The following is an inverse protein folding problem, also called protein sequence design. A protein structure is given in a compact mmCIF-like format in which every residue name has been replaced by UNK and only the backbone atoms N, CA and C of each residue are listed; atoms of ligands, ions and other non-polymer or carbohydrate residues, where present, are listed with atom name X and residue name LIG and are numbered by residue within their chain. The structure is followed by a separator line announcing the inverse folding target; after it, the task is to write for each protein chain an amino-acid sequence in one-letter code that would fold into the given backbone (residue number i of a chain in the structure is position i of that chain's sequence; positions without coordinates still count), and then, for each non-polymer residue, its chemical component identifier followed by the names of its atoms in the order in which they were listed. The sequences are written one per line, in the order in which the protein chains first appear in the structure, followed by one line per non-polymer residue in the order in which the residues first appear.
data_IF_134429955806
#
_entry.id   IF_134429955806
#
_cell.length_a   1.000
_cell.length_b   1.000
_cell.length_c   1.000
_cell.angle_alpha   90.00
_cell.angle_beta   90.00
_cell.angle_gamma   90.00
#
_symmetry.space_group_name_H-M   'P 1'
#
loop_
_entity.id
_entity.type
_entity.pdbx_description
1 polymer ?
#
# COMPACT_ATOMS: atom_id res chain seq x y z
N UNK A 1 -22.84 -9.94 18.63
CA UNK A 1 -21.51 -8.55 19.00
C UNK A 1 -20.67 -8.61 19.35
N UNK A 2 -20.05 -9.70 19.51
CA UNK A 2 -18.58 -9.84 19.75
C UNK A 2 -17.74 -10.19 18.08
N UNK A 3 -18.50 -10.82 17.61
CA UNK A 3 -18.13 -10.92 16.05
C UNK A 3 -17.65 -9.20 15.27
N UNK A 4 -18.34 -8.72 15.22
CA UNK A 4 -18.68 -7.01 15.04
C UNK A 4 -17.28 -6.10 15.88
N UNK A 5 -16.98 -6.38 17.20
CA UNK A 5 -16.39 -5.68 17.21
C UNK A 5 -14.74 -5.86 17.49
N UNK A 6 -14.71 -7.55 17.55
CA UNK A 6 -13.43 -7.50 16.81
C UNK A 6 -13.26 -7.43 14.62
N UNK A 7 -13.77 -7.51 14.21
CA UNK A 7 -13.82 -7.29 12.90
C UNK A 7 -13.37 -5.66 12.90
N UNK A 8 -14.53 -4.80 13.82
CA UNK A 8 -14.01 -3.09 13.68
C UNK A 8 -12.04 -3.09 14.29
N UNK A 9 -11.78 -4.07 15.58
CA UNK A 9 -10.46 -3.62 15.71
C UNK A 9 -8.96 -4.29 14.78
N UNK A 10 -9.62 -5.25 13.94
CA UNK A 10 -8.65 -6.09 13.13
C UNK A 10 -8.75 -5.01 11.70
N UNK A 11 -9.48 -4.27 11.46
CA UNK A 11 -9.75 -3.85 10.17
C UNK A 11 -8.82 -2.38 10.72
N UNK A 12 -9.39 -1.65 11.79
CA UNK A 12 -8.43 -0.04 12.14
C UNK A 12 -6.79 -0.68 12.27
N UNK A 13 -6.44 -1.91 12.85
CA UNK A 13 -5.03 -2.61 12.90
C UNK A 13 -4.66 -2.28 11.67
N UNK A 14 -5.51 -2.98 10.26
CA UNK A 14 -4.71 -2.51 9.29
C UNK A 14 -4.95 -1.12 8.91
N UNK A 15 -5.45 -0.24 8.97
CA UNK A 15 -5.25 0.41 8.35
C UNK A 15 -3.90 1.50 9.51
N UNK A 16 -3.71 1.00 10.44
CA UNK A 16 -2.48 1.54 11.23
C UNK A 16 -1.41 1.25 10.65
N UNK A 17 -1.32 -0.16 10.25
CA UNK A 17 -0.67 -0.67 9.15
C UNK A 17 -0.37 -0.07 7.92
N UNK A 18 -1.19 0.17 7.45
CA UNK A 18 -0.98 0.94 5.75
C UNK A 18 -0.53 2.42 6.37
N UNK A 19 -0.92 2.91 7.46
CA UNK A 19 -0.06 4.52 7.87
C UNK A 19 1.54 4.28 8.17
N UNK A 20 1.62 3.31 8.62
CA UNK A 20 3.20 3.03 9.37
C UNK A 20 4.09 2.30 7.71
N UNK A 21 3.40 2.10 6.69
CA UNK A 21 3.77 2.33 5.31
C UNK A 21 3.80 3.40 4.93
N UNK A 22 3.18 4.41 5.26
CA UNK A 22 2.82 5.73 4.79
C UNK A 22 4.35 6.34 5.15
N UNK A 23 4.20 6.20 6.57
CA UNK A 23 5.72 6.76 7.43
C UNK A 23 6.93 6.32 6.99
N UNK A 24 6.74 5.04 6.28
CA UNK A 24 8.08 4.45 5.99
C UNK A 24 8.46 5.13 4.83
N UNK A 25 7.59 5.45 3.40
CA UNK A 25 7.87 5.48 2.27
C UNK A 25 8.19 6.98 2.24
N UNK A 26 7.37 8.13 3.56
CA UNK A 26 7.97 9.37 3.42
C UNK A 26 9.28 9.35 4.39
N UNK A 27 9.38 8.72 4.91
CA UNK A 27 11.14 8.25 5.54
C UNK A 27 11.90 7.94 4.39
N UNK A 28 11.73 7.28 3.12
CA UNK A 28 12.58 6.67 2.64
C UNK A 28 12.86 8.19 1.52
N UNK A 29 11.38 8.34 0.79
CA UNK A 29 11.45 9.45 -0.26
C UNK A 29 11.51 10.97 -0.09
N UNK A 30 10.97 11.50 0.83
CA UNK A 30 10.60 12.98 1.17
C UNK A 30 12.21 13.45 1.14
N UNK A 31 12.44 14.65 0.48
CA UNK A 31 13.83 15.33 0.31
C UNK A 31 13.13 16.58 1.16
N UNK A 32 14.43 17.20 2.02
CA UNK A 32 14.82 18.57 2.26
C UNK A 32 14.97 19.58 1.65
N UNK A 33 14.23 20.73 1.67
CA UNK A 33 14.44 22.00 1.35
C UNK A 33 15.96 22.53 0.77
N UNK A 34 16.01 21.91 -1.08
CA UNK A 34 17.42 22.21 -1.47
C UNK A 34 18.26 20.90 -1.49
N UNK A 35 18.22 19.49 -1.36
CA UNK A 35 18.65 18.90 -1.71
C UNK A 35 18.28 18.92 -3.09
N UNK A 36 19.41 17.95 -3.93
CA UNK A 36 19.34 17.51 -5.22
C UNK A 36 18.66 16.34 -5.34
N UNK A 37 17.41 16.33 -6.63
CA UNK A 37 16.47 15.35 -6.62
C UNK A 37 16.57 14.48 -8.10
N UNK A 38 18.05 15.22 -8.68
CA UNK A 38 18.58 14.30 -9.67
C UNK A 38 18.72 13.15 -9.22
N UNK A 39 18.32 11.95 -10.22
CA UNK A 39 18.30 10.80 -10.48
C UNK A 39 19.62 10.26 -11.47
N UNK A 40 20.08 9.00 -10.77
CA UNK A 40 21.23 8.34 -11.91
C UNK A 40 20.77 7.03 -12.09
N UNK A 41 20.27 7.14 -13.20
CA UNK A 41 19.70 5.54 -13.31
C UNK A 41 18.14 5.02 -13.18
N UNK A 42 17.54 4.58 -12.50
CA UNK A 42 16.32 4.44 -12.76
C UNK A 42 15.83 4.68 -11.52
N UNK A 43 16.66 4.36 -10.37
CA UNK A 43 16.29 4.83 -9.15
C UNK A 43 17.37 5.16 -7.83
N UNK A 44 18.38 5.71 -8.23
CA UNK A 44 19.65 6.14 -7.21
C UNK A 44 19.32 7.29 -7.21
N UNK A 45 19.03 8.33 -6.31
CA UNK A 45 18.43 9.56 -6.29
C UNK A 45 19.95 10.15 -5.61
N UNK A 46 20.52 11.13 -5.76
CA UNK A 46 21.71 11.88 -5.10
C UNK A 46 20.98 12.18 -3.46
N UNK A 47 19.84 12.35 -3.41
CA UNK A 47 19.82 12.98 -2.05
C UNK A 47 20.12 11.72 -1.08
N UNK A 48 20.47 10.11 -1.07
CA UNK A 48 20.53 9.53 -0.63
C UNK A 48 21.58 9.18 0.03
N UNK A 49 22.74 10.16 -0.23
CA UNK A 49 23.94 10.63 0.47
C UNK A 49 23.79 11.78 1.23
N UNK A 50 23.01 12.52 1.00
CA UNK A 50 22.99 13.42 2.21
C UNK A 50 21.56 13.10 3.60
N UNK A 51 20.90 12.03 2.90
CA UNK A 51 19.82 11.33 3.87
C UNK A 51 20.82 10.42 4.94
N UNK A 52 20.49 10.94 6.39
CA UNK A 52 20.30 10.01 7.43
C UNK A 52 20.46 8.43 7.06
N UNK A 53 20.83 7.86 7.50
CA UNK A 53 20.88 6.16 7.53
C UNK A 53 19.92 5.61 8.28
N UNK A 54 19.59 6.32 9.26
CA UNK A 54 18.47 5.50 10.33
C UNK A 54 17.13 5.94 9.63
N UNK A 55 16.86 6.92 8.72
CA UNK A 55 15.87 6.88 7.91
C UNK A 55 15.33 5.54 7.12
N UNK A 56 16.48 4.87 6.56
CA UNK A 56 16.39 3.85 5.66
C UNK A 56 15.82 2.66 6.72
N UNK A 57 16.47 2.53 8.12
CA UNK A 57 16.24 1.85 9.29
C UNK A 57 14.97 1.77 9.50
N UNK A 58 14.79 2.87 9.69
CA UNK A 58 13.09 3.32 10.59
C UNK A 58 11.81 2.68 9.03
N UNK A 59 12.37 2.68 8.02
CA UNK A 59 11.55 2.94 7.17
C UNK A 59 11.50 0.98 6.81
N UNK A 60 12.50 0.61 7.04
CA UNK A 60 12.42 -0.87 7.08
C UNK A 60 11.16 -1.45 8.22
N UNK A 61 11.91 -0.77 9.66
CA UNK A 61 11.04 -1.54 10.55
C UNK A 61 9.44 -1.16 10.33
N UNK A 62 9.09 0.13 10.11
CA UNK A 62 7.57 0.67 9.35
C UNK A 62 6.76 -0.41 8.57
N UNK A 63 7.74 -0.80 7.31
CA UNK A 63 7.31 -2.06 6.10
C UNK A 63 7.22 -2.57 7.04
N UNK A 64 8.33 -4.04 8.03
CA UNK A 64 8.32 -4.76 8.60
C UNK A 64 6.86 -5.02 9.75
N UNK A 65 6.87 -4.11 10.56
CA UNK A 65 5.78 -4.08 11.62
C UNK A 65 3.99 -3.40 10.65
N UNK A 66 4.69 -2.95 9.65
CA UNK A 66 3.23 -2.57 8.72
C UNK A 66 2.64 -3.71 8.11
N UNK A 67 3.24 -4.90 7.52
CA UNK A 67 2.75 -5.94 7.00
C UNK A 67 1.94 -7.02 7.86
N UNK A 68 2.70 -7.02 8.96
CA UNK A 68 2.09 -7.76 9.81
C UNK A 68 0.45 -7.20 10.32
N UNK A 69 0.60 -5.90 10.47
CA UNK A 69 -1.17 -5.13 11.18
C UNK A 69 -1.88 -5.61 9.77
N UNK A 70 -1.22 -4.94 8.46
CA UNK A 70 -2.06 -5.00 7.06
C UNK A 70 -2.27 -6.37 6.78
N UNK A 71 -1.80 -7.16 7.15
CA UNK A 71 -2.34 -8.76 6.92
C UNK A 71 -3.15 -9.06 7.60
N UNK A 72 -3.73 -8.48 9.09
CA UNK A 72 -4.23 -9.03 9.76
C UNK A 72 -5.89 -8.09 9.17
N UNK A 73 -5.36 -6.94 8.84
CA UNK A 73 -6.82 -6.32 8.39
C UNK A 73 -7.34 -6.60 7.41
N UNK A 74 -6.74 -7.11 6.16
CA UNK A 74 -6.83 -7.14 5.19
C UNK A 74 -7.35 -8.76 5.01
N UNK A 75 -7.18 -9.87 5.61
CA UNK A 75 -7.56 -10.71 6.19
C UNK A 75 -8.67 -10.84 6.85
N UNK A 76 -9.23 -10.16 7.21
CA UNK A 76 -10.60 -9.62 8.15
C UNK A 76 -11.42 -9.54 7.30
N UNK A 77 -10.89 -8.25 5.89
CA UNK A 77 -11.56 -8.01 5.04
C UNK A 77 -12.22 -8.69 4.19
N UNK A 78 -11.25 -9.85 4.01
CA UNK A 78 -11.61 -11.24 3.02
C UNK A 78 -12.57 -12.12 3.52
N UNK A 79 -12.67 -11.93 5.25
CA UNK A 79 -13.53 -13.09 5.43
C UNK A 79 -14.30 -12.28 5.86
N UNK A 80 -14.91 -11.28 5.66
CA UNK A 80 -16.64 -9.81 5.92
C UNK A 80 -16.87 -10.06 4.27
N UNK A 81 -16.32 -10.19 3.18
CA UNK A 81 -16.66 -10.03 1.82
C UNK A 81 -16.95 -12.01 1.56
N UNK A 82 -16.29 -12.44 1.94
CA UNK A 82 -16.97 -14.02 2.05
C UNK A 82 -18.26 -14.29 2.74
N UNK A 83 -18.61 -13.62 3.95
CA UNK A 83 -19.78 -14.05 4.59
C UNK A 83 -21.09 -13.09 3.35
N UNK A 84 -20.69 -12.13 2.78
CA UNK A 84 -21.43 -10.86 2.05
C UNK A 84 -21.93 -11.24 0.82
N UNK A 85 -20.76 -11.79 0.00
CA UNK A 85 -20.72 -12.28 -1.46
C UNK A 85 -21.77 -13.97 -1.42
N UNK A 86 -22.63 -14.06 -1.45
CA UNK A 86 -23.19 -15.21 -1.65
C UNK A 86 -23.49 -15.60 -3.02
N UNK A 87 -23.35 -14.60 -4.00
CA UNK A 87 -23.81 -14.92 -5.25
C UNK A 87 -22.23 -15.53 -6.33
N UNK A 88 -22.80 -16.78 -6.68
CA UNK A 88 -21.66 -17.52 -7.75
C UNK A 88 -20.63 -16.57 -8.66
N UNK A 89 -20.98 -15.79 -9.08
CA UNK A 89 -20.74 -14.48 -10.46
C UNK A 89 -20.04 -13.58 -9.30
N UNK A 90 -20.20 -13.52 -8.56
CA UNK A 90 -18.92 -12.55 -7.34
C UNK A 90 -18.21 -12.39 -6.70
N UNK A 91 -18.12 -14.57 -6.34
CA UNK A 91 -17.19 -15.16 -5.92
C UNK A 91 -15.79 -14.54 -6.24
N UNK A 92 -15.59 -14.90 -7.75
CA UNK A 92 -14.53 -14.42 -8.66
C UNK A 92 -13.65 -13.24 -8.12
N UNK A 93 -14.62 -12.21 -7.60
CA UNK A 93 -14.11 -10.99 -7.30
C UNK A 93 -13.36 -10.55 -5.36
N UNK A 94 -14.33 -11.68 -5.14
CA UNK A 94 -13.37 -12.04 -3.58
C UNK A 94 -12.22 -12.92 -3.71
N UNK A 95 -12.16 -14.00 -4.62
CA UNK A 95 -10.63 -14.69 -4.68
C UNK A 95 -9.63 -13.65 -5.42
N UNK A 96 -10.33 -12.75 -6.39
CA UNK A 96 -8.94 -11.91 -6.94
C UNK A 96 -8.09 -11.18 -5.86
N UNK A 97 -9.57 -10.35 -4.88
CA UNK A 97 -8.93 -9.66 -3.66
C UNK A 97 -8.38 -10.53 -2.69
N UNK A 98 -8.22 -11.96 -2.44
CA UNK A 98 -7.40 -12.67 -1.97
C UNK A 98 -6.22 -12.73 -2.29
N UNK A 99 -6.21 -13.32 -3.84
CA UNK A 99 -4.91 -13.58 -4.56
C UNK A 99 -3.80 -12.03 -4.68
N UNK A 100 -4.56 -10.81 -4.51
CA UNK A 100 -3.91 -9.42 -4.42
C UNK A 100 -3.57 -9.30 -3.20
N UNK A 101 -4.32 -9.52 -1.98
CA UNK A 101 -3.71 -8.89 -0.22
C UNK A 101 -2.26 -9.71 0.24
N UNK A 102 -2.74 -10.99 -0.17
CA UNK A 102 -1.62 -12.19 -0.16
C UNK A 102 -0.48 -12.11 -0.75
N UNK A 103 -0.59 -11.94 -1.85
CA UNK A 103 0.38 -11.42 -2.68
C UNK A 103 1.36 -10.00 -2.06
N UNK A 104 0.63 -9.41 -1.80
CA UNK A 104 0.88 -7.68 -1.20
C UNK A 104 1.55 -8.05 0.25
N UNK A 105 0.99 -9.12 0.99
CA UNK A 105 1.52 -8.97 2.53
C UNK A 105 3.06 -9.65 2.23
N UNK A 106 3.22 -10.63 1.04
CA UNK A 106 4.88 -11.31 1.16
C UNK A 106 5.59 -10.47 0.39
N UNK A 107 5.27 -9.50 -0.73
CA UNK A 107 5.66 -8.32 -1.57
C UNK A 107 5.65 -7.32 -1.40
N UNK A 108 5.23 -7.18 -0.43
CA UNK A 108 5.38 -5.27 -0.21
C UNK A 108 6.24 -5.49 0.79
N UNK A 109 6.52 -5.74 2.27
CA UNK A 109 7.90 -5.81 2.84
C UNK A 109 9.07 -6.02 2.08
N UNK A 110 9.38 -6.96 1.08
CA UNK A 110 10.11 -7.24 0.38
C UNK A 110 10.51 -6.10 -0.84
N UNK A 111 9.31 -5.42 -1.40
CA UNK A 111 9.90 -4.17 -2.51
C UNK A 111 9.96 -3.09 -1.30
N UNK A 112 9.43 -3.09 -0.46
CA UNK A 112 10.09 -1.52 0.47
C UNK A 112 11.14 -2.03 0.74
N UNK A 113 11.68 -3.26 1.32
CA UNK A 113 13.06 -3.22 2.02
C UNK A 113 13.87 -3.09 0.91
N UNK A 114 13.89 -3.58 -0.34
CA UNK A 114 14.57 -3.42 -1.50
C UNK A 114 14.50 -2.00 -2.02
N UNK A 115 14.09 -1.35 -2.20
CA UNK A 115 14.14 0.08 -2.59
C UNK A 115 15.38 0.85 -1.00
N UNK A 116 15.01 0.54 0.01
CA UNK A 116 15.88 0.76 0.91
C UNK A 116 17.13 0.48 1.17
N UNK A 117 17.27 -1.08 0.20
CA UNK A 117 18.25 -1.35 0.25
C UNK A 117 19.12 -1.01 -0.54
N UNK A 118 18.85 -0.64 -1.86
CA UNK A 118 19.28 0.26 -3.02
C UNK A 118 19.83 1.09 -2.57
N UNK A 119 19.83 2.20 -1.61
CA UNK A 119 19.55 3.47 -1.01
C UNK A 119 20.89 3.11 -0.44
N UNK A 120 20.90 2.21 0.39
CA UNK A 120 21.95 1.88 1.48
C UNK A 120 23.25 1.36 0.90
N UNK A 121 23.24 0.55 -0.65
CA UNK A 121 24.32 0.25 -1.33
C UNK A 121 24.87 1.63 -1.97
N UNK A 122 23.73 2.34 -2.31
CA UNK A 122 24.34 3.96 -3.04
C UNK A 122 25.37 4.31 -2.07
N UNK A 123 24.59 4.62 -0.66
CA UNK A 123 25.70 5.06 0.22
C UNK A 123 26.82 4.65 0.74
N UNK A 124 26.68 3.60 1.50
CA UNK A 124 28.01 2.85 1.50
C UNK A 124 29.06 2.49 0.73
N UNK A 125 28.42 2.14 -0.45
CA UNK A 125 29.36 1.93 -1.74
C UNK A 125 30.26 3.64 -2.22
N UNK A 126 29.41 4.72 -2.07
CA UNK A 126 29.96 5.85 -2.78
C UNK A 126 31.03 6.16 -1.13
N UNK A 127 30.91 6.02 0.16
CA UNK A 127 31.38 6.14 1.32
C UNK A 127 32.93 5.37 1.24
N UNK A 128 32.92 4.32 0.53
CA UNK A 128 33.91 3.28 1.09
C UNK A 128 35.12 3.89 -0.53
N UNK A 129 34.86 4.06 -2.05
CA UNK A 129 35.41 4.69 -2.78
C UNK A 129 35.10 5.64 -3.60
N UNK A 130 34.41 6.61 -2.93
CA UNK A 130 34.51 7.78 -3.08
C UNK A 130 34.09 8.60 -5.00
N UNK A 131 33.84 7.48 -5.33
CA UNK A 131 33.41 7.53 -6.81
C UNK A 131 31.63 7.07 -7.10
N UNK A 132 31.03 8.02 -7.24
CA UNK A 132 29.48 7.98 -7.73
C UNK A 132 28.57 7.77 -8.51
N UNK A 133 29.32 7.42 -9.74
CA UNK A 133 28.95 6.98 -10.57
C UNK A 133 28.84 5.41 -10.66
N UNK A 134 30.30 5.07 -9.95
CA UNK A 134 30.55 3.26 -9.35
C UNK A 134 29.72 2.85 -8.62
N UNK A 135 29.40 3.76 -7.55
CA UNK A 135 28.11 3.60 -6.72
C UNK A 135 26.61 3.11 -6.85
N UNK A 136 26.64 4.45 -8.28
CA UNK A 136 25.22 4.49 -8.53
C UNK A 136 25.06 3.08 -9.97
N UNK A 137 26.10 2.70 -10.00
CA UNK A 137 26.10 1.50 -11.04
C UNK A 137 25.67 0.34 -10.64
N UNK A 138 26.69 -0.04 -9.51
CA UNK A 138 26.50 -1.31 -8.81
C UNK A 138 24.84 -1.36 -8.11
N UNK A 139 24.81 -0.24 -7.27
CA UNK A 139 23.27 0.18 -6.81
C UNK A 139 22.30 -0.53 -7.83
N UNK A 140 22.28 0.33 -9.18
CA UNK A 140 21.41 0.10 -10.18
C UNK A 140 21.58 -1.27 -10.50
N UNK A 141 22.59 -2.17 -10.39
CA UNK A 141 22.59 -3.85 -11.13
C UNK A 141 21.52 -4.48 -10.16
N UNK A 142 21.55 -4.26 -8.64
CA UNK A 142 20.86 -4.70 -7.82
C UNK A 142 19.22 -4.71 -8.22
N UNK A 143 19.46 -3.20 -8.05
CA UNK A 143 17.49 -2.94 -8.74
C UNK A 143 17.05 -3.72 -9.91
N UNK A 144 18.00 -4.26 -10.75
CA UNK A 144 17.43 -4.68 -12.23
C UNK A 144 17.59 -5.85 -12.10
N UNK A 145 18.78 -6.40 -11.09
CA UNK A 145 18.37 -8.58 -10.86
C UNK A 145 16.90 -8.41 -10.04
N UNK A 146 16.09 -7.25 -9.78
CA UNK A 146 14.95 -8.03 -8.78
C UNK A 146 14.44 -6.88 -9.78
N UNK A 147 14.11 -6.49 -10.82
CA UNK A 147 13.08 -5.87 -11.24
C UNK A 147 11.71 -6.28 -11.53
N UNK A 148 12.24 -7.16 -11.88
CA UNK A 148 10.91 -8.64 -12.52
C UNK A 148 10.23 -8.93 -12.04
N UNK A 149 10.42 -9.35 -10.32
CA UNK A 149 9.92 -9.66 -9.56
C UNK A 149 8.84 -8.48 -8.66
N UNK A 150 9.69 -7.69 -8.62
CA UNK A 150 8.51 -6.06 -8.18
C UNK A 150 8.00 -5.90 -9.04
N UNK A 151 7.99 -5.97 -10.23
CA UNK A 151 7.17 -5.27 -10.98
C UNK A 151 5.87 -6.27 -11.29
N UNK A 152 5.95 -7.91 -11.35
CA UNK A 152 5.42 -8.93 -11.08
C UNK A 152 4.39 -8.61 -9.97
N UNK A 153 4.68 -8.43 -8.53
CA UNK A 153 4.42 -7.75 -6.99
C UNK A 153 3.21 -7.25 -7.24
N UNK A 154 4.15 -5.83 -8.09
CA UNK A 154 3.23 -4.44 -8.17
C UNK A 154 2.02 -5.18 -8.95
N UNK A 155 1.74 -5.27 -10.20
CA UNK A 155 0.67 -6.20 -11.02
C UNK A 155 -0.11 -6.82 -10.23
N UNK A 156 0.11 -8.18 -9.17
CA UNK A 156 -0.97 -8.86 -8.64
C UNK A 156 -1.54 -7.95 -7.78
N UNK A 157 -0.58 -7.60 -6.96
CA UNK A 157 -0.64 -6.49 -5.74
C UNK A 157 -1.71 -5.52 -5.55
N UNK A 158 -1.25 -4.23 -6.50
CA UNK A 158 -1.77 -3.14 -6.84
C UNK A 158 -2.79 -3.05 -7.96
N UNK A 159 -2.32 -3.17 -8.93
CA UNK A 159 -3.38 -3.15 -9.92
C UNK A 159 -4.91 -4.50 -9.83
N UNK A 160 -4.03 -5.45 -9.26
CA UNK A 160 -5.21 -6.73 -8.66
C UNK A 160 -6.04 -5.82 -7.70
N UNK A 161 -5.71 -5.55 -6.64
CA UNK A 161 -6.44 -5.37 -5.86
C UNK A 161 -7.23 -3.78 -5.95
N UNK A 162 -6.54 -2.64 -7.06
CA UNK A 162 -7.45 -1.96 -7.67
C UNK A 162 -8.46 -2.46 -8.23
N UNK A 163 -8.86 -3.27 -9.36
CA UNK A 163 -9.22 -3.79 -10.53
C UNK A 163 -10.64 -4.49 -9.60
N UNK A 164 -10.55 -5.11 -8.16
CA UNK A 164 -10.71 -5.81 -7.87
C UNK A 164 -12.22 -5.11 -6.42
N UNK A 165 -11.06 -4.07 -6.04
CA UNK A 165 -12.38 -2.41 -5.90
C UNK A 165 -13.23 -1.91 -6.48
N UNK A 166 -12.78 -1.55 -7.93
CA UNK A 166 -13.44 -0.80 -8.53
C UNK A 166 -14.50 -1.31 -8.65
N UNK A 167 -14.05 -3.21 -9.25
CA UNK A 167 -15.38 -3.91 -9.53
C UNK A 167 -16.47 -3.97 -8.58
N UNK A 168 -16.32 -4.30 -7.19
CA UNK A 168 -16.50 -4.52 -5.83
C UNK A 168 -17.35 -3.11 -5.68
N UNK A 169 -16.97 -2.07 -5.63
CA UNK A 169 -17.73 -0.57 -5.49
C UNK A 169 -18.22 -0.72 -6.95
N UNK A 170 -18.67 -0.84 -8.33
CA UNK A 170 -19.41 -0.82 -8.89
C UNK A 170 -20.76 -1.69 -9.21
N UNK A 171 -20.38 -2.99 -9.06
CA UNK A 171 -21.10 -3.86 -8.55
C UNK A 171 -22.46 -3.96 -7.13
N UNK A 172 -21.94 -2.78 -6.43
CA UNK A 172 -22.81 -2.54 -5.24
C UNK A 172 -22.05 -3.65 -3.61
N UNK A 173 -21.45 -4.20 -4.13
CA UNK A 173 -20.69 -4.99 -3.63
C UNK A 173 -20.22 -4.78 -2.28
N UNK A 174 -19.37 -3.60 -2.12
CA UNK A 174 -19.05 -2.82 -0.59
C UNK A 174 -20.37 -1.28 -1.39
N UNK A 175 -21.59 -1.61 -0.15
CA UNK A 175 -23.12 -0.98 -0.55
C UNK A 175 -22.72 0.55 -0.43
N UNK A 176 -23.20 1.15 -0.87
CA UNK A 176 -22.27 2.49 -1.41
C UNK A 176 -23.43 3.32 -1.57
N UNK A 177 -24.44 4.37 -0.60
CA UNK A 177 -25.70 4.90 -1.06
C UNK A 177 -25.82 6.08 -2.33
N UNK A 178 -24.76 6.23 -2.33
CA UNK A 178 -24.68 7.32 -3.87
C UNK A 178 -23.78 7.43 -4.69
N UNK A 179 -24.12 7.55 -6.01
CA UNK A 179 -22.83 7.42 -6.88
C UNK A 179 -21.94 8.43 -6.43
N UNK A 180 -21.88 9.77 -5.80
CA UNK A 180 -20.45 10.10 -6.10
C UNK A 180 -19.97 9.12 -4.56
N UNK A 181 -20.22 9.02 -3.59
CA UNK A 181 -19.56 7.98 -2.83
C UNK A 181 -19.06 6.85 -3.73
N UNK A 182 -19.58 6.19 -5.04
CA UNK A 182 -18.76 5.45 -5.37
C UNK A 182 -18.16 6.00 -6.36
N UNK A 183 -18.11 7.49 -6.81
CA UNK A 183 -16.47 7.77 -7.38
C UNK A 183 -15.76 8.09 -6.37
N UNK A 184 -15.13 8.73 -5.23
CA UNK A 184 -15.07 8.75 -4.60
C UNK A 184 -13.95 7.63 -4.08
N UNK A 185 -15.02 6.04 -3.94
CA UNK A 185 -14.13 5.09 -3.27
C UNK A 185 -13.19 4.75 -4.69
N UNK A 186 -13.69 4.92 -5.91
CA UNK A 186 -12.77 4.41 -6.78
C UNK A 186 -11.67 5.18 -7.06
N UNK A 187 -11.71 6.50 -6.24
CA UNK A 187 -10.26 7.19 -6.78
C UNK A 187 -9.53 6.53 -5.42
N UNK A 188 -10.11 6.23 -4.58
CA UNK A 188 -9.51 5.66 -2.89
C UNK A 188 -8.51 4.31 -2.96
N UNK A 189 -7.68 3.87 -3.88
CA UNK A 189 -7.41 2.82 -4.28
C UNK A 189 -5.78 2.86 -5.07
N UNK A 190 -5.26 1.50 -3.89
CA UNK A 190 -3.74 2.35 -4.63
C UNK A 190 -2.96 2.50 -5.63
N UNK A 191 -3.88 2.40 -7.16
CA UNK A 191 -3.45 2.58 -8.37
C UNK A 191 -3.85 4.33 -8.63
N UNK A 192 -5.28 4.23 -8.43
CA UNK A 192 -5.99 5.61 -8.99
C UNK A 192 -5.55 7.05 -8.28
N UNK A 193 -5.22 6.46 -6.59
CA UNK A 193 -4.88 7.26 -5.92
C UNK A 193 -3.39 8.72 -5.78
N UNK A 194 -2.40 7.53 -5.82
CA UNK A 194 -1.31 8.51 -6.73
C UNK A 194 -1.33 9.03 -8.24
N UNK A 195 -1.78 7.89 -9.01
CA UNK A 195 -1.89 8.33 -9.89
C UNK A 195 -2.83 9.79 -10.32
N UNK A 196 -4.06 9.89 -9.66
CA UNK A 196 -4.63 11.22 -9.84
C UNK A 196 -4.02 11.91 -8.49
N UNK A 197 -3.87 12.24 -7.05
CA UNK A 197 -3.67 12.73 -6.16
C UNK A 197 -2.16 13.02 -5.79
N UNK A 198 -1.45 11.65 -6.22
CA UNK A 198 -0.24 12.02 -5.98
C UNK A 198 0.64 12.69 -7.03
N UNK A 199 0.09 12.82 -8.42
CA UNK A 199 0.61 13.19 -9.04
C UNK A 199 0.09 15.22 -8.73
N UNK A 200 -0.89 15.31 -8.43
CA UNK A 200 -1.54 16.40 -8.13
C UNK A 200 -0.71 17.09 -6.99
N UNK A 201 -0.45 16.49 -6.10
CA UNK A 201 0.34 16.81 -5.33
C UNK A 201 1.84 17.17 -5.35
N UNK A 202 2.11 16.58 -6.52
CA UNK A 202 3.86 16.46 -6.68
C UNK A 202 3.95 17.93 -7.55
N UNK A 203 3.20 18.27 -8.04
CA UNK A 203 3.18 19.68 -8.60
C UNK A 203 3.29 21.20 -7.44
N UNK A 204 2.87 20.34 -6.23
CA UNK A 204 2.79 21.95 -5.53
C UNK A 204 3.96 22.11 -5.26
N UNK A 205 4.14 23.42 -4.34
CA UNK A 205 5.24 23.97 -3.98
C UNK A 205 5.74 22.75 -2.61
N UNK A 206 6.89 23.00 -2.20
CA UNK A 206 7.66 22.54 -0.95
C UNK A 206 7.04 23.04 -0.28
N UNK A 207 6.83 22.32 1.15
CA UNK A 207 6.82 20.70 1.80
C UNK A 207 5.76 20.21 0.87
N UNK A 208 4.70 20.52 -0.05
CA UNK A 208 3.53 19.69 -0.12
C UNK A 208 3.64 18.71 -1.24
N UNK A 209 4.48 19.25 -2.49
CA UNK A 209 4.99 17.72 -2.97
C UNK A 209 5.38 16.70 -2.71
N UNK A 210 6.20 17.03 -1.07
CA UNK A 210 6.74 15.39 -0.80
C UNK A 210 5.32 14.56 0.29
N UNK A 211 4.39 14.95 0.10
CA UNK A 211 2.58 14.35 0.05
C UNK A 211 2.76 13.00 -0.72
N UNK A 212 3.15 13.49 -1.96
CA UNK A 212 2.78 12.05 -3.05
C UNK A 212 3.88 10.80 -2.64
N UNK A 213 4.60 10.80 -1.77
CA UNK A 213 5.35 9.71 -2.08
C UNK A 213 4.45 8.55 -1.04
N UNK A 214 3.29 9.05 0.20
CA UNK A 214 2.80 7.91 0.52
C UNK A 214 1.48 7.88 -0.22
N UNK A 215 0.81 8.33 -1.27
CA UNK A 215 -0.12 8.44 -1.50
C UNK A 215 -0.73 6.68 -2.60
N UNK A 216 0.31 5.91 -2.49
CA UNK A 216 -0.17 4.46 -2.62
C UNK A 216 -0.48 3.61 -1.99
N UNK A 217 0.31 3.95 -0.20
CA UNK A 217 0.34 2.91 0.92
C UNK A 217 -1.25 3.50 1.53
N UNK A 218 -1.43 4.86 1.08
CA UNK A 218 -2.83 5.67 1.77
C UNK A 218 -4.07 4.99 0.86
N UNK A 219 -3.25 4.90 -0.52
CA UNK A 219 -4.47 4.15 -1.13
C UNK A 219 -5.13 2.78 -0.80
N UNK A 220 -4.07 1.97 -0.25
CA UNK A 220 -4.45 0.87 0.96
C UNK A 220 -5.37 0.82 2.32
N UNK A 221 -4.74 1.88 3.16
CA UNK A 221 -5.46 2.21 4.24
C UNK A 221 -7.28 2.75 3.43
N UNK A 222 -7.27 3.25 2.93
CA UNK A 222 -8.91 3.79 2.22
C UNK A 222 -9.28 2.36 1.70
N UNK A 223 -8.88 1.32 1.32
CA UNK A 223 -9.42 0.06 0.82
C UNK A 223 -10.19 -0.43 2.27
N UNK A 224 -9.46 -0.61 3.09
CA UNK A 224 -9.69 -1.09 4.57
C UNK A 224 -10.77 -0.22 5.38
N UNK A 225 -10.93 1.47 4.70
CA UNK A 225 -11.85 2.13 5.51
C UNK A 225 -13.16 1.43 4.55
N UNK A 226 -13.15 1.29 3.44
CA UNK A 226 -14.32 0.14 2.43
C UNK A 226 -14.85 -0.97 3.59
N UNK A 227 -14.01 -1.60 3.56
CA UNK A 227 -13.59 -2.59 5.16
C UNK A 227 -14.41 -2.17 6.11
N UNK A 228 -14.41 -1.01 6.97
CA UNK A 228 -15.39 -0.49 7.94
C UNK A 228 -17.00 -0.55 7.63
N UNK A 229 -17.08 0.31 6.36
CA UNK A 229 -18.15 0.66 5.89
C UNK A 229 -19.03 -0.36 5.42
N UNK A 230 -18.44 -1.33 4.74
CA UNK A 230 -19.06 -2.97 4.17
C UNK A 230 -19.39 -3.68 5.80
N UNK A 231 -18.41 -3.85 6.97
CA UNK A 231 -18.84 -4.12 7.99
C UNK A 231 -20.54 -3.64 8.79
N UNK A 232 -20.69 -2.17 8.55
CA UNK A 232 -21.60 -1.73 8.86
C UNK A 232 -22.75 -1.55 8.27
N UNK A 233 -22.34 -1.96 7.07
CA UNK A 233 -23.55 -2.17 6.41
C UNK A 233 -24.24 -3.67 6.59
N UNK A 234 -23.58 -4.38 6.69
CA UNK A 234 -23.37 -5.95 6.85
C UNK A 234 -24.33 -5.92 8.29
N UNK A 235 -23.82 -5.33 9.17
CA UNK A 235 -24.46 -5.46 10.45
C UNK A 235 -25.84 -4.61 10.90
N UNK A 236 -25.82 -3.74 9.77
CA UNK A 236 -27.43 -3.13 9.41
C UNK A 236 -28.58 -4.28 8.61
N UNK A 237 -28.03 -5.13 7.97
CA UNK A 237 -28.42 -5.77 7.38
C UNK A 237 -28.71 -7.48 8.16
N UNK A 238 -28.39 -7.30 8.98
CA UNK A 238 -28.34 -8.19 10.10
C UNK A 238 -27.45 -9.49 10.03
N UNK A 239 -26.53 -9.17 8.59
CA UNK A 239 -26.13 -10.56 7.94
C UNK A 239 -24.85 -11.67 8.98
N UNK A 240 -24.11 -10.57 9.95
CA UNK A 240 -23.30 -10.82 10.97
C UNK A 240 -23.61 -11.68 12.22
N UNK A 241 -25.06 -11.40 12.20
CA UNK A 241 -25.72 -12.42 13.59
C UNK A 241 -26.40 -14.10 12.87
N UNK A 242 -26.51 -14.11 11.18
CA UNK A 242 -26.22 -15.57 11.09
C UNK A 242 -25.45 -16.06 10.72
N UNK A 243 -23.83 -15.37 10.44
CA UNK A 243 -22.85 -16.03 11.07
C UNK A 243 -22.38 -16.51 12.40
N UNK A 244 -22.84 -15.57 12.72
CA UNK A 244 -22.54 -16.22 14.52
C UNK A 244 -23.09 -17.53 14.83
N UNK A 245 -24.29 -18.03 14.05
CA UNK A 245 -24.70 -19.91 14.19
C UNK A 245 -23.92 -20.57 13.30
N UNK A 246 -22.47 -20.12 12.68
CA UNK A 246 -22.04 -20.88 12.13
C UNK A 246 -20.55 -21.12 12.31
N UNK A 247 -19.81 -20.23 13.68
CA UNK A 247 -18.79 -21.01 14.00
C UNK A 247 -18.47 -21.86 15.05
#
# INVERSE_FOLDING_TARGET
MYVRDKSKRLLIIGIIGCILYVIGDFLFAATGKGQTTESIGFMVRVAYLEMGTWRMVASILCGFVGTLLYYMGFHRMYGLLKIHVTEENDRKWVKLFRVAYVTGTVAWTYVHAMFMNVALIFKFVYQSCGEMQVAADIANRVFYANAAPMLIAYILCDVGLTIAMIVMVWKNIIPLNSTPARIFATLCNPMVLPGVIGNLLAILPWPVNQLDHGTESFGHALVLILGLILLREMHKAGELKNAEGLE
#
